data_IF_048389024173
#
_entry.id   IF_048389024173
#
_cell.length_a   1.000
_cell.length_b   1.000
_cell.length_c   1.000
_cell.angle_alpha   90.00
_cell.angle_beta   90.00
_cell.angle_gamma   90.00
#
_symmetry.space_group_name_H-M   'P 1'
#
loop_
_entity.id
_entity.type
_entity.pdbx_description
1 polymer ?
#
# COMPACT_ATOMS: atom_id res chain seq x y z
N UNK A 1 15.52 12.30 -2.21
CA UNK A 1 15.73 10.85 -2.09
C UNK A 1 14.76 10.36 -0.69
N UNK A 2 14.28 9.22 -0.92
CA UNK A 2 13.43 8.83 0.04
C UNK A 2 14.59 8.01 0.84
N UNK A 3 14.92 8.47 2.03
CA UNK A 3 15.90 7.45 2.68
C UNK A 3 15.05 6.51 3.46
N UNK A 4 13.95 6.23 3.73
CA UNK A 4 13.38 5.04 4.09
C UNK A 4 13.58 3.60 2.70
N UNK A 5 13.05 3.97 1.88
CA UNK A 5 13.45 3.15 1.00
C UNK A 5 14.47 3.38 -0.13
N UNK A 6 15.32 4.18 -0.49
CA UNK A 6 16.32 4.33 -1.39
C UNK A 6 15.48 5.30 -2.80
N UNK A 7 14.73 4.84 -2.65
CA UNK A 7 14.15 6.03 -4.07
C UNK A 7 14.39 7.01 -4.20
N UNK A 8 15.11 7.41 -5.26
CA UNK A 8 14.96 8.80 -5.92
C UNK A 8 13.94 9.32 -6.60
N UNK A 9 14.03 10.88 -6.03
CA UNK A 9 12.61 11.39 -6.58
C UNK A 9 12.33 11.59 -7.80
N UNK A 10 12.05 10.84 -9.00
CA UNK A 10 11.24 11.60 -9.87
C UNK A 10 10.54 12.94 -9.50
N UNK A 11 10.48 14.09 -10.59
CA UNK A 11 9.53 15.13 -10.51
C UNK A 11 8.22 14.20 -10.66
N UNK A 12 7.05 14.72 -9.63
CA UNK A 12 5.54 13.80 -9.84
C UNK A 12 4.74 15.08 -11.22
N UNK A 13 4.26 14.19 -12.03
CA UNK A 13 2.97 14.68 -12.67
C UNK A 13 1.66 15.00 -12.12
N UNK A 14 1.11 16.14 -12.49
CA UNK A 14 -0.51 16.02 -12.02
C UNK A 14 -1.08 15.97 -13.43
N UNK A 15 -2.11 15.17 -13.42
CA UNK A 15 -2.94 15.57 -14.97
C UNK A 15 -3.41 16.84 -14.25
N UNK A 16 -3.93 17.80 -15.81
CA UNK A 16 -4.47 19.01 -15.62
C UNK A 16 -6.06 18.50 -15.51
N UNK A 17 -6.96 19.60 -15.21
CA UNK A 17 -7.89 19.49 -14.90
C UNK A 17 -8.69 19.82 -16.55
N UNK A 18 -8.72 18.95 -17.68
CA UNK A 18 -8.82 19.78 -19.25
C UNK A 18 -10.29 19.59 -19.32
N UNK A 19 -11.21 20.89 -19.20
CA UNK A 19 -13.01 20.51 -19.86
C UNK A 19 -12.11 20.07 -21.27
N UNK A 20 -13.21 18.81 -21.40
CA UNK A 20 -13.62 18.73 -23.30
C UNK A 20 -12.37 19.10 -24.16
N UNK A 21 -11.88 18.19 -25.02
CA UNK A 21 -12.06 17.84 -26.26
C UNK A 21 -11.00 16.45 -26.46
N UNK A 22 -11.70 15.53 -26.98
CA UNK A 22 -11.15 14.88 -28.10
C UNK A 22 -10.87 14.44 -29.21
N UNK A 23 -9.50 14.17 -29.43
CA UNK A 23 -8.89 13.82 -30.81
C UNK A 23 -7.79 12.80 -30.92
N UNK A 24 -8.26 11.61 -30.48
CA UNK A 24 -7.20 10.13 -30.83
C UNK A 24 -6.21 10.12 -32.38
N UNK A 25 -5.24 10.23 -32.46
CA UNK A 25 -4.76 9.30 -33.10
C UNK A 25 -3.92 8.29 -33.12
N UNK A 26 -4.26 6.89 -33.33
CA UNK A 26 -4.28 5.62 -33.83
C UNK A 26 -2.91 5.03 -34.05
N UNK A 27 -2.32 4.99 -33.66
CA UNK A 27 -0.54 4.18 -34.64
C UNK A 27 -0.82 3.09 -34.55
N UNK A 28 -0.84 1.58 -35.40
CA UNK A 28 -0.94 0.53 -35.74
C UNK A 28 0.75 0.44 -35.68
N UNK A 29 1.45 -0.84 -35.78
CA UNK A 29 2.30 -1.26 -35.77
C UNK A 29 2.00 -3.22 -35.94
N UNK A 30 2.14 -3.39 -36.83
CA UNK A 30 1.90 -4.78 -37.19
C UNK A 30 3.49 -5.67 -37.42
N UNK A 31 3.36 -6.47 -36.51
CA UNK A 31 4.72 -7.67 -36.70
C UNK A 31 4.05 -9.24 -36.54
N UNK A 32 4.82 -9.52 -37.69
CA UNK A 32 4.14 -11.00 -38.10
C UNK A 32 5.61 -11.48 -37.88
N UNK A 33 5.28 -12.56 -37.25
CA UNK A 33 6.82 -13.27 -37.42
C UNK A 33 6.21 -14.87 -37.41
N UNK A 34 6.62 -15.77 -38.94
CA UNK A 34 6.21 -16.99 -39.44
C UNK A 34 7.21 -17.67 -39.09
N UNK A 35 7.15 -19.17 -38.19
CA UNK A 35 7.64 -20.09 -38.15
C UNK A 35 9.28 -20.76 -38.87
N UNK A 36 10.00 -21.07 -37.98
CA UNK A 36 10.66 -22.61 -38.68
C UNK A 36 11.24 -23.21 -37.12
N UNK A 37 10.74 -24.39 -37.32
CA UNK A 37 11.45 -25.58 -36.54
C UNK A 37 12.37 -26.38 -36.18
N UNK A 38 13.26 -26.43 -35.12
CA UNK A 38 14.17 -27.80 -35.40
C UNK A 38 13.69 -28.70 -34.30
N UNK A 39 13.43 -29.88 -34.39
CA UNK A 39 13.44 -30.78 -33.26
C UNK A 39 15.06 -32.33 -33.55
N UNK A 40 15.48 -32.14 -32.61
CA UNK A 40 16.71 -33.49 -32.43
C UNK A 40 16.00 -34.42 -30.89
N UNK A 41 15.42 -35.25 -31.68
CA UNK A 41 15.69 -36.95 -30.90
C UNK A 41 17.26 -37.40 -31.30
N UNK A 42 17.59 -38.29 -30.18
CA UNK A 42 18.09 -39.24 -30.52
C UNK A 42 18.36 -39.73 -29.01
N UNK A 43 17.59 -40.81 -28.78
CA UNK A 43 17.39 -42.52 -28.12
C UNK A 43 18.82 -42.64 -27.60
N UNK A 44 18.29 -43.26 -26.13
CA UNK A 44 19.16 -44.62 -25.16
C UNK A 44 19.42 -45.71 -26.13
N UNK A 45 20.32 -45.96 -25.46
CA UNK A 45 20.88 -47.93 -24.94
C UNK A 45 21.25 -47.91 -23.88
N UNK A 46 21.49 -48.85 -22.70
CA UNK A 46 20.90 -50.18 -22.31
C UNK A 46 22.13 -50.56 -21.44
N UNK A 47 21.30 -51.62 -20.52
CA UNK A 47 21.61 -52.04 -19.13
C UNK A 47 23.06 -52.54 -18.83
N UNK A 48 23.00 -52.55 -17.60
CA UNK A 48 23.14 -54.05 -17.02
C UNK A 48 23.51 -53.79 -15.18
N UNK A 49 22.91 -54.59 -14.36
CA UNK A 49 22.71 -54.65 -12.78
C UNK A 49 23.70 -55.64 -12.64
N UNK A 50 24.28 -54.96 -11.15
CA UNK A 50 24.75 -56.16 -10.26
C UNK A 50 25.24 -55.92 -8.97
N UNK A 51 24.61 -55.68 -7.93
CA UNK A 51 25.36 -56.11 -6.04
C UNK A 51 25.82 -55.18 -5.58
N UNK A 52 25.10 -55.35 -4.08
CA UNK A 52 25.47 -54.45 -2.79
C UNK A 52 26.76 -54.61 -2.30
N UNK A 53 27.09 -53.85 -2.05
CA UNK A 53 28.34 -53.59 -0.52
C UNK A 53 27.43 -52.71 0.76
N UNK A 54 28.05 -52.57 1.66
CA UNK A 54 27.72 -51.78 2.88
C UNK A 54 28.91 -51.51 3.03
N UNK A 55 29.86 -50.53 3.18
CA UNK A 55 30.88 -50.37 3.98
C UNK A 55 30.25 -49.38 5.21
N UNK A 56 30.57 -49.28 6.74
CA UNK A 56 30.56 -48.40 7.53
C UNK A 56 32.10 -48.30 7.62
N UNK A 57 32.20 -47.06 7.52
CA UNK A 57 33.60 -46.23 7.99
C UNK A 57 33.11 -45.73 9.24
N UNK A 58 33.54 -46.18 10.32
CA UNK A 58 33.79 -45.33 12.12
C UNK A 58 35.01 -44.36 11.69
N UNK A 59 34.68 -42.53 11.42
CA UNK A 59 35.67 -42.10 12.20
C UNK A 59 35.40 -41.30 13.63
N UNK A 60 35.83 -41.53 14.23
CA UNK A 60 36.43 -40.76 15.43
C UNK A 60 37.18 -39.43 15.30
N UNK A 61 36.64 -38.49 15.72
CA UNK A 61 37.24 -37.00 15.74
C UNK A 61 37.25 -36.92 17.27
N UNK A 62 38.21 -36.29 17.49
CA UNK A 62 38.38 -35.47 19.17
C UNK A 62 37.50 -34.27 19.21
N UNK A 63 37.09 -33.68 20.10
CA UNK A 63 36.61 -32.71 20.82
C UNK A 63 37.96 -31.71 21.13
N UNK A 64 37.63 -30.85 20.81
CA UNK A 64 38.32 -29.55 20.82
C UNK A 64 37.61 -28.02 20.67
N UNK A 65 36.98 -27.31 21.21
CA UNK A 65 35.62 -26.92 21.57
C UNK A 65 36.01 -25.49 20.95
N UNK A 66 34.48 -25.22 20.41
CA UNK A 66 34.70 -23.27 20.63
C UNK A 66 32.52 -23.58 20.40
N UNK A 67 32.02 -23.12 21.41
CA UNK A 67 30.94 -22.68 21.50
C UNK A 67 30.53 -22.11 20.35
N UNK A 68 29.90 -22.15 19.27
CA UNK A 68 28.59 -21.65 18.48
C UNK A 68 27.56 -22.05 18.82
N UNK A 69 27.05 -21.05 19.10
CA UNK A 69 25.70 -20.77 19.65
C UNK A 69 24.80 -20.91 18.46
N UNK A 70 24.53 -21.92 17.80
CA UNK A 70 23.47 -22.20 16.72
C UNK A 70 21.78 -21.88 17.15
N UNK A 71 21.34 -20.26 17.23
CA UNK A 71 19.87 -19.72 16.83
C UNK A 71 20.18 -20.06 15.66
N UNK A 72 18.39 -20.08 15.69
CA UNK A 72 18.20 -20.69 14.21
C UNK A 72 18.05 -19.47 12.93
N UNK A 73 19.00 -19.71 11.71
CA UNK A 73 18.26 -19.30 10.81
C UNK A 73 17.99 -17.84 10.20
N UNK A 74 17.78 -16.57 11.08
CA UNK A 74 17.74 -15.16 11.21
C UNK A 74 18.92 -14.99 11.14
N UNK A 75 19.55 -14.23 10.02
CA UNK A 75 20.41 -13.20 9.97
C UNK A 75 19.36 -11.77 9.51
N UNK A 76 19.72 -10.90 10.56
CA UNK A 76 19.13 -9.77 10.42
C UNK A 76 20.32 -8.85 10.07
N UNK A 77 20.04 -8.38 8.89
CA UNK A 77 20.99 -6.65 8.32
C UNK A 77 20.14 -5.54 8.69
N UNK A 78 19.06 -5.68 9.39
CA UNK A 78 17.99 -4.72 9.92
C UNK A 78 18.43 -3.83 11.59
N UNK A 79 19.43 -5.17 12.38
CA UNK A 79 19.75 -5.21 13.21
C UNK A 79 21.03 -3.99 13.55
N UNK A 80 21.13 -2.92 12.83
CA UNK A 80 22.37 -2.50 13.01
C UNK A 80 21.66 -0.72 13.12
N UNK A 81 21.76 0.26 14.17
CA UNK A 81 21.32 1.35 14.51
C UNK A 81 21.87 2.57 13.17
N UNK A 82 22.79 2.23 12.66
CA UNK A 82 23.86 3.08 11.97
C UNK A 82 24.38 2.63 10.73
N UNK A 83 24.00 1.37 10.04
CA UNK A 83 24.33 0.77 9.30
C UNK A 83 24.39 1.12 7.92
N UNK A 84 23.54 1.83 7.36
CA UNK A 84 23.05 2.14 5.88
C UNK A 84 24.73 3.38 5.36
N UNK A 85 25.67 2.73 4.99
CA UNK A 85 26.05 3.38 4.12
C UNK A 85 25.51 3.20 2.62
N UNK A 86 24.26 4.71 2.89
CA UNK A 86 23.68 5.32 2.12
C UNK A 86 25.28 5.65 0.87
N UNK A 87 25.32 5.64 0.03
CA UNK A 87 27.21 6.22 -0.81
C UNK A 87 27.26 7.67 0.06
N UNK A 88 29.05 7.80 0.50
CA UNK A 88 29.43 8.87 1.22
C UNK A 88 28.90 9.52 1.97
N UNK A 89 27.78 8.86 2.98
CA UNK A 89 27.00 10.13 3.80
C UNK A 89 27.08 9.84 5.31
N UNK A 90 27.29 10.49 6.35
CA UNK A 90 27.20 10.45 7.48
C UNK A 90 26.01 10.15 8.49
N UNK A 91 25.99 9.05 8.70
CA UNK A 91 24.37 8.84 9.03
C UNK A 91 23.71 9.57 10.38
N UNK A 92 24.27 10.95 10.68
CA UNK A 92 24.08 11.74 11.36
C UNK A 92 23.28 12.47 10.70
N UNK A 93 23.82 12.94 9.52
CA UNK A 93 23.36 13.64 8.06
C UNK A 93 22.06 13.42 7.57
N UNK A 94 22.40 12.08 7.29
CA UNK A 94 20.90 11.10 6.60
C UNK A 94 19.95 11.18 7.72
N UNK A 95 19.73 11.40 8.87
CA UNK A 95 18.95 11.35 10.37
C UNK A 95 18.38 13.14 10.13
N UNK A 96 19.41 13.87 9.57
CA UNK A 96 18.87 15.24 10.06
C UNK A 96 18.19 15.83 8.57
N UNK A 97 18.38 15.32 7.31
CA UNK A 97 17.85 15.04 6.19
C UNK A 97 16.15 14.53 6.27
N UNK A 98 16.17 13.81 6.66
CA UNK A 98 14.99 12.76 7.24
C UNK A 98 14.04 13.92 7.35
N UNK A 99 14.82 13.95 8.86
CA UNK A 99 13.97 15.33 9.64
C UNK A 99 13.61 16.19 9.16
N UNK A 100 13.87 16.75 8.59
CA UNK A 100 13.82 18.17 7.55
C UNK A 100 13.18 17.76 6.74
N UNK A 101 12.83 16.35 5.96
CA UNK A 101 11.72 16.45 4.83
C UNK A 101 10.44 16.14 5.92
N UNK A 102 10.21 15.50 6.18
CA UNK A 102 9.05 14.83 6.79
C UNK A 102 8.58 16.24 8.03
N UNK A 103 9.48 16.85 8.45
CA UNK A 103 9.28 18.20 9.22
C UNK A 103 8.59 18.96 8.21
N UNK A 104 9.16 19.46 6.79
CA UNK A 104 8.24 20.09 6.09
C UNK A 104 6.90 19.36 5.61
N UNK A 105 7.15 18.43 5.22
CA UNK A 105 5.66 17.70 4.98
C UNK A 105 4.30 17.69 6.11
N UNK A 106 4.91 17.51 7.32
CA UNK A 106 3.84 17.70 7.75
C UNK A 106 3.56 19.21 8.48
N UNK A 107 4.13 20.12 8.09
CA UNK A 107 3.72 21.29 8.18
C UNK A 107 2.42 21.55 7.01
N UNK A 108 2.91 21.29 5.58
CA UNK A 108 2.04 20.99 4.48
C UNK A 108 0.60 20.42 5.21
N UNK A 109 0.96 18.80 5.59
CA UNK A 109 -0.17 18.05 6.27
C UNK A 109 -1.16 19.00 7.12
N UNK A 110 -0.84 19.30 7.82
CA UNK A 110 -1.71 20.48 9.32
C UNK A 110 -2.13 21.41 8.05
N UNK A 111 -1.32 22.50 7.12
CA UNK A 111 -2.73 23.39 6.70
C UNK A 111 -3.60 22.39 5.49
N UNK A 112 -3.29 21.22 5.40
CA UNK A 112 -4.44 20.65 4.77
C UNK A 112 -5.53 20.12 4.92
N UNK A 113 -5.35 19.76 6.24
CA UNK A 113 -5.95 19.29 7.37
C UNK A 113 -7.01 20.30 7.85
N UNK A 114 -6.40 21.63 8.34
CA UNK A 114 -6.85 22.66 8.28
C UNK A 114 -8.31 23.22 7.71
N UNK A 115 -7.43 23.11 6.05
CA UNK A 115 -8.55 23.70 4.86
C UNK A 115 -9.66 22.35 4.92
N UNK A 116 -8.93 20.75 4.86
CA UNK A 116 -10.34 19.76 4.91
C UNK A 116 -11.36 20.17 5.65
N UNK A 117 -11.06 20.58 7.13
CA UNK A 117 -11.87 20.67 8.08
C UNK A 117 -13.05 21.78 8.00
N UNK A 118 -12.41 22.97 7.19
CA UNK A 118 -12.96 24.29 7.03
C UNK A 118 -13.78 23.66 5.65
N UNK A 119 -13.65 22.78 4.96
CA UNK A 119 -14.74 22.21 3.48
C UNK A 119 -15.65 21.27 3.96
N UNK A 120 -15.66 21.39 5.58
CA UNK A 120 -16.52 20.16 6.13
C UNK A 120 -15.76 18.49 5.40
N UNK A 121 -14.94 18.58 4.92
CA UNK A 121 -14.28 16.94 4.73
C UNK A 121 -14.00 15.99 5.10
N UNK A 122 -14.59 15.18 5.04
CA UNK A 122 -14.02 13.40 6.12
C UNK A 122 -13.03 12.78 4.45
N UNK A 123 -11.48 13.31 4.64
CA UNK A 123 -10.80 12.72 4.24
C UNK A 123 -9.99 11.21 5.00
N UNK A 124 -10.21 10.17 3.39
CA UNK A 124 -9.38 8.90 4.28
C UNK A 124 -8.30 8.62 2.86
N UNK A 125 -6.71 8.21 3.52
CA UNK A 125 -5.71 7.73 3.01
C UNK A 125 -5.51 6.30 3.02
N UNK A 126 -6.07 5.57 1.46
CA UNK A 126 -5.81 4.08 1.31
C UNK A 126 -4.54 3.87 1.06
N UNK A 127 -3.91 2.49 2.36
CA UNK A 127 -2.46 2.37 1.70
C UNK A 127 -3.12 0.97 1.73
N UNK A 128 -1.62 0.28 0.65
CA UNK A 128 -1.76 -0.98 0.96
C UNK A 128 -0.19 -1.96 0.16
N UNK A 129 -0.25 -3.48 -0.20
CA UNK A 129 0.52 -3.60 -0.49
C UNK A 129 -0.47 -4.05 -2.61
N UNK A 130 0.61 -3.68 -3.29
CA UNK A 130 -0.30 -4.20 -4.87
C UNK A 130 -0.75 -4.94 -4.83
N UNK A 131 -2.03 -4.76 -5.44
CA UNK A 131 -2.59 -5.49 -5.79
C UNK A 131 -3.87 -6.12 -4.68
N UNK A 132 -3.84 -5.63 -3.84
CA UNK A 132 -4.92 -5.69 -2.68
C UNK A 132 -6.08 -5.27 -2.96
N UNK A 133 -6.53 -4.46 -3.85
CA UNK A 133 -7.68 -4.17 -4.44
C UNK A 133 -8.15 -3.23 -4.45
N UNK A 134 -7.10 -1.63 -3.53
CA UNK A 134 -7.83 -0.59 -3.45
C UNK A 134 -8.89 0.30 -4.15
N UNK A 135 -8.92 -0.03 -5.71
CA UNK A 135 -9.02 0.85 -6.86
C UNK A 135 -10.58 0.00 -6.79
N UNK A 136 -10.68 -1.21 -6.96
CA UNK A 136 -12.09 -1.85 -6.86
C UNK A 136 -12.83 -1.66 -5.82
N UNK A 137 -12.31 -1.73 -4.73
CA UNK A 137 -12.95 -1.21 -3.30
C UNK A 137 -13.58 0.28 -3.47
N UNK A 138 -12.76 1.45 -3.84
CA UNK A 138 -12.97 2.50 -3.98
C UNK A 138 -13.71 2.73 -5.03
N UNK A 139 -13.64 2.15 -6.44
CA UNK A 139 -14.86 2.15 -7.81
C UNK A 139 -16.71 1.69 -6.84
N UNK A 140 -16.58 0.82 -5.91
CA UNK A 140 -17.65 0.47 -5.86
C UNK A 140 -17.75 1.23 -4.37
N UNK A 141 -17.54 1.73 -3.71
CA UNK A 141 -17.79 2.72 -2.80
C UNK A 141 -17.80 3.73 -2.98
N UNK A 142 -17.45 4.33 -3.92
CA UNK A 142 -17.86 5.99 -4.18
C UNK A 142 -18.83 6.00 -4.95
N UNK A 143 -18.94 4.60 -5.99
CA UNK A 143 -20.37 4.35 -6.34
C UNK A 143 -21.70 4.81 -5.73
N UNK A 144 -21.57 3.93 -4.87
CA UNK A 144 -22.75 3.98 -3.54
C UNK A 144 -23.05 5.14 -3.18
N UNK A 145 -21.94 5.64 -2.73
CA UNK A 145 -21.88 7.09 -1.85
C UNK A 145 -21.94 8.71 -2.44
N UNK A 146 -21.88 8.22 -3.86
CA UNK A 146 -22.25 9.65 -4.21
C UNK A 146 -23.50 9.91 -4.73
N UNK A 147 -24.12 9.00 -4.33
CA UNK A 147 -25.99 9.66 -4.30
C UNK A 147 -26.17 10.01 -2.59
N UNK A 148 -25.63 10.05 -2.17
CA UNK A 148 -25.71 10.69 -0.76
C UNK A 148 -24.69 12.17 -0.08
N UNK A 149 -23.72 12.62 -0.98
CA UNK A 149 -22.83 13.55 -0.83
C UNK A 149 -22.45 13.85 -1.88
N UNK A 150 -21.13 14.92 -1.78
CA UNK A 150 -19.98 15.32 -2.43
C UNK A 150 -19.43 14.12 -2.26
N UNK A 151 -18.47 13.42 -3.16
CA UNK A 151 -16.94 12.38 -3.27
C UNK A 151 -16.21 12.64 -4.07
N UNK A 152 -15.36 12.67 -3.73
CA UNK A 152 -13.86 12.72 -4.98
C UNK A 152 -12.62 11.89 -4.77
N UNK A 153 -11.82 11.56 -5.52
CA UNK A 153 -10.48 10.98 -5.12
C UNK A 153 -9.85 11.45 -5.80
N UNK A 154 -8.52 11.12 -5.24
CA UNK A 154 -7.42 11.34 -5.46
C UNK A 154 -6.87 10.15 -5.53
N UNK A 155 -5.66 9.84 -6.99
CA UNK A 155 -5.24 8.20 -6.87
C UNK A 155 -4.26 8.57 -7.64
N UNK A 156 -2.99 7.95 -6.64
CA UNK A 156 -1.51 8.07 -6.32
C UNK A 156 -0.91 6.63 -6.84
N UNK A 157 0.00 6.69 -8.31
CA UNK A 157 0.57 5.22 -8.65
C UNK A 157 1.78 6.05 -9.82
N UNK A 158 2.92 4.85 -9.45
CA UNK A 158 4.01 5.57 -9.79
C UNK A 158 3.89 6.11 -11.68
N UNK A 159 3.09 5.36 -12.83
CA UNK A 159 2.77 5.90 -13.69
C UNK A 159 0.74 5.44 -14.39
N UNK A 160 0.48 6.15 -15.13
CA UNK A 160 -0.69 5.75 -15.89
C UNK A 160 -1.82 6.21 -15.31
N UNK A 161 -3.13 6.54 -15.78
CA UNK A 161 -4.14 6.95 -15.44
C UNK A 161 -5.49 5.87 -15.01
N UNK A 162 -4.73 4.49 -14.97
CA UNK A 162 -5.82 3.87 -15.44
C UNK A 162 -7.05 3.66 -14.06
N UNK A 163 -6.75 3.94 -12.85
CA UNK A 163 -7.12 3.75 -11.93
C UNK A 163 -8.30 5.09 -11.58
N UNK A 164 -7.86 6.13 -11.59
CA UNK A 164 -8.39 7.84 -11.92
C UNK A 164 -9.54 7.69 -13.22
N UNK A 165 -9.20 7.08 -14.34
CA UNK A 165 -10.35 6.53 -14.98
C UNK A 165 -11.19 5.76 -14.95
N UNK A 166 -11.03 4.68 -14.27
CA UNK A 166 -12.05 3.60 -13.69
C UNK A 166 -12.86 4.38 -12.90
N UNK A 167 -12.20 5.47 -11.62
CA UNK A 167 -13.20 6.37 -10.96
C UNK A 167 -14.50 7.50 -11.58
N UNK A 168 -13.69 7.89 -12.54
CA UNK A 168 -14.25 8.97 -13.80
C UNK A 168 -15.58 8.14 -14.61
N UNK A 169 -15.05 7.01 -14.99
CA UNK A 169 -16.16 6.27 -15.66
C UNK A 169 -17.56 6.23 -14.95
N UNK A 170 -17.34 5.98 -13.73
CA UNK A 170 -18.43 5.92 -12.86
C UNK A 170 -18.46 7.49 -12.45
N UNK A 171 -18.66 8.54 -13.12
CA UNK A 171 -18.65 9.89 -13.17
C UNK A 171 -18.55 10.47 -11.42
N UNK A 172 -17.43 10.14 -10.60
CA UNK A 172 -16.95 10.69 -9.71
C UNK A 172 -15.59 11.24 -10.25
N UNK A 173 -15.86 12.84 -9.90
CA UNK A 173 -14.26 13.20 -10.14
C UNK A 173 -13.00 12.71 -9.70
N UNK A 174 -12.16 12.19 -10.35
CA UNK A 174 -10.70 12.32 -9.91
C UNK A 174 -9.41 12.42 -10.98
N UNK A 175 -8.32 12.97 -9.58
CA UNK A 175 -7.30 13.37 -9.95
C UNK A 175 -5.96 12.42 -10.15
N UNK A 176 -5.86 11.92 -11.01
CA UNK A 176 -4.31 11.09 -10.93
C UNK A 176 -3.21 12.08 -10.65
N UNK A 177 -2.05 11.77 -9.75
CA UNK A 177 -0.68 11.94 -9.33
C UNK A 177 0.04 10.87 -10.08
N UNK A 178 0.61 10.83 -10.86
CA UNK A 178 1.88 10.27 -11.39
C UNK A 178 3.14 11.01 -10.52
N UNK A 179 3.72 9.65 -9.60
CA UNK A 179 4.50 9.75 -8.14
C UNK A 179 6.13 9.46 -9.34
N UNK A 180 6.08 9.45 -10.77
CA UNK A 180 7.34 8.75 -11.44
C UNK A 180 8.15 7.45 -10.36
N UNK A 181 9.35 7.68 -10.19
CA UNK A 181 10.01 6.81 -9.19
C UNK A 181 9.39 6.97 -7.84
N UNK A 182 8.57 8.03 -7.04
CA UNK A 182 8.33 7.97 -5.87
C UNK A 182 7.71 7.26 -5.31
N UNK A 183 7.62 6.34 -4.12
CA UNK A 183 7.08 5.48 -3.62
C UNK A 183 6.20 5.13 -2.50
N UNK A 184 5.46 6.69 -2.59
CA UNK A 184 4.32 7.25 -1.72
C UNK A 184 4.16 8.55 -2.48
N UNK A 185 2.54 9.00 -1.81
CA UNK A 185 2.24 10.21 -1.57
C UNK A 185 2.85 11.36 -0.94
N UNK A 186 3.10 12.65 -1.29
CA UNK A 186 2.83 13.31 -0.27
C UNK A 186 2.27 14.57 0.28
N UNK A 187 2.01 15.53 1.36
CA UNK A 187 1.05 16.27 1.46
C UNK A 187 1.50 17.23 0.50
N UNK A 188 2.43 17.83 -0.31
CA UNK A 188 2.15 18.87 -1.28
C UNK A 188 1.74 18.28 -2.87
N UNK A 189 1.63 17.07 -2.69
CA UNK A 189 1.48 16.80 -3.81
C UNK A 189 -0.59 16.27 -3.69
N UNK A 190 -0.75 15.71 -2.72
CA UNK A 190 -2.23 16.21 -1.89
C UNK A 190 -3.06 17.63 -2.41
N UNK A 191 -2.26 18.43 -1.49
CA UNK A 191 -2.74 19.68 -1.68
C UNK A 191 -2.97 20.29 -3.57
N UNK A 192 -1.67 20.09 -3.82
CA UNK A 192 -1.92 20.19 -5.37
C UNK A 192 -2.73 19.58 -5.93
N UNK A 193 -3.20 18.37 -6.13
CA UNK A 193 -4.60 17.63 -6.61
C UNK A 193 -5.75 18.19 -6.22
N UNK A 194 -6.18 18.18 -4.99
CA UNK A 194 -7.11 18.98 -4.12
C UNK A 194 -7.69 20.17 -4.88
N UNK A 195 -6.78 20.67 -5.05
CA UNK A 195 -7.21 22.35 -5.64
C UNK A 195 -7.45 22.17 -6.78
N UNK A 196 -7.61 20.62 -7.53
CA UNK A 196 -7.92 20.98 -9.05
C UNK A 196 -9.06 20.28 -9.20
N UNK A 197 -9.70 19.25 -7.94
CA UNK A 197 -11.08 18.63 -7.77
C UNK A 197 -11.84 20.15 -7.95
N UNK A 198 -13.35 19.41 -8.23
CA UNK A 198 -14.48 20.25 -8.14
C UNK A 198 -14.52 20.43 -6.58
N UNK A 199 -15.54 21.47 -6.03
CA UNK A 199 -15.85 21.84 -4.57
C UNK A 199 -16.38 20.65 -3.92
N UNK A 200 -15.90 19.91 -3.11
CA UNK A 200 -16.21 18.99 -2.45
C UNK A 200 -17.23 19.18 -0.98
N UNK A 201 -17.80 20.55 -0.29
CA UNK A 201 -18.00 20.71 0.20
C UNK A 201 -19.11 19.75 1.41
N UNK A 202 -18.52 19.37 2.31
CA UNK A 202 -19.57 18.83 3.19
C UNK A 202 -19.49 16.75 2.77
N UNK A 203 -18.71 16.84 1.86
CA UNK A 203 -18.35 15.78 1.38
C UNK A 203 -17.30 14.63 1.74
N UNK A 204 -16.91 13.67 0.90
CA UNK A 204 -15.89 12.46 1.04
C UNK A 204 -14.95 12.62 -0.05
N UNK A 205 -13.49 12.93 0.83
CA UNK A 205 -12.54 12.59 -0.07
C UNK A 205 -11.76 11.58 -0.17
N UNK A 206 -11.27 10.46 -0.55
CA UNK A 206 -10.54 9.12 -0.59
C UNK A 206 -9.08 9.49 -1.59
N UNK A 207 -8.17 9.46 -0.70
CA UNK A 207 -7.04 9.23 -1.40
C UNK A 207 -6.19 7.48 -1.70
N UNK A 208 -6.20 7.60 -2.53
CA UNK A 208 -5.48 6.20 -2.95
C UNK A 208 -4.15 6.00 -3.06
N UNK A 209 -3.47 5.79 -1.95
CA UNK A 209 -1.84 5.95 -2.32
C UNK A 209 -1.03 4.93 -3.44
N UNK A 210 0.11 5.30 -3.44
CA UNK A 210 0.99 4.10 -4.11
C UNK A 210 0.68 2.38 -3.00
N UNK A 211 0.79 1.50 -3.97
CA UNK A 211 0.85 -0.21 -3.13
C UNK A 211 1.85 -0.25 -2.74
N UNK A 212 2.33 0.22 -1.66
CA UNK A 212 3.37 0.37 -0.49
C UNK A 212 3.07 0.48 0.88
N UNK A 213 3.19 -0.97 1.53
CA UNK A 213 3.13 -0.80 2.98
C UNK A 213 4.56 -0.08 3.73
N UNK A 214 5.71 0.70 3.11
CA UNK A 214 6.46 0.88 4.05
C UNK A 214 6.73 2.68 3.57
N UNK A 215 6.93 3.21 2.78
CA UNK A 215 7.26 4.53 2.65
C UNK A 215 6.11 4.96 3.05
N UNK A 216 4.73 5.13 2.78
CA UNK A 216 3.45 5.74 3.26
C UNK A 216 3.14 5.67 4.92
N UNK A 217 3.88 4.66 5.41
CA UNK A 217 3.79 5.15 6.71
C UNK A 217 4.47 6.36 7.55
N UNK A 218 5.29 6.52 7.63
CA UNK A 218 6.09 8.33 7.44
C UNK A 218 5.38 9.50 7.28
N UNK A 219 4.52 9.21 6.10
CA UNK A 219 3.63 10.66 5.15
C UNK A 219 2.49 11.05 5.91
N UNK A 220 2.70 11.73 6.31
CA UNK A 220 0.66 12.75 7.07
C UNK A 220 0.23 13.06 5.83
N UNK A 221 -0.64 12.96 5.48
CA UNK A 221 -1.18 13.85 4.35
C UNK A 221 -2.08 14.88 4.14
N UNK A 222 -2.85 14.86 5.95
CA UNK A 222 -3.85 15.67 6.27
C UNK A 222 -4.82 14.99 6.48
N UNK A 223 -4.75 13.74 5.92
CA UNK A 223 -6.05 12.27 6.38
C UNK A 223 -6.53 12.97 8.06
N UNK A 224 -7.65 12.40 8.02
CA UNK A 224 -8.51 11.81 8.82
C UNK A 224 -7.89 10.57 9.68
N UNK A 225 -8.02 9.69 8.48
CA UNK A 225 -7.77 7.98 9.01
C UNK A 225 -6.92 7.47 7.73
N UNK A 226 -5.74 7.15 8.31
CA UNK A 226 -5.39 5.79 7.17
C UNK A 226 -6.03 4.78 7.13
N UNK A 227 -6.48 4.01 5.79
CA UNK A 227 -7.21 2.93 6.17
C UNK A 227 -6.22 1.72 4.92
N UNK A 228 -5.55 0.82 5.89
CA UNK A 228 -4.68 -0.29 5.60
C UNK A 228 -5.90 -1.29 4.61
N UNK A 229 -5.48 -1.62 3.71
CA UNK A 229 -6.19 -1.89 2.82
C UNK A 229 -5.57 -3.79 2.65
N UNK A 230 -5.95 -5.00 3.12
CA UNK A 230 -5.18 -5.79 3.36
C UNK A 230 -5.66 -7.11 2.43
N UNK A 231 -5.33 -7.72 1.98
CA UNK A 231 -6.04 -9.22 0.86
C UNK A 231 -6.02 -10.39 1.21
N UNK A 232 -6.93 -11.10 1.67
CA UNK A 232 -6.87 -12.43 2.26
C UNK A 232 -5.52 -13.19 1.40
N UNK A 233 -5.11 -12.96 0.31
CA UNK A 233 -3.64 -13.33 -0.64
C UNK A 233 -2.56 -12.64 -0.33
N UNK A 234 -2.58 -11.70 0.84
CA UNK A 234 -1.38 -10.87 1.25
C UNK A 234 -0.44 -12.31 2.27
N UNK A 235 -0.81 -12.81 3.02
CA UNK A 235 -0.14 -13.90 4.00
C UNK A 235 -0.70 -13.18 5.37
N UNK A 236 -0.43 -14.44 6.31
CA UNK A 236 -1.29 -13.87 7.60
C UNK A 236 -0.25 -12.69 8.47
N UNK A 237 0.80 -12.82 8.20
CA UNK A 237 2.16 -11.95 9.26
C UNK A 237 2.60 -10.45 8.50
N UNK A 238 1.78 -10.65 7.34
CA UNK A 238 2.08 -8.98 7.19
C UNK A 238 2.14 -7.85 8.65
N UNK A 239 1.15 -7.50 8.74
CA UNK A 239 1.00 -6.97 9.93
C UNK A 239 2.58 -6.58 10.88
N UNK A 240 3.23 -7.96 11.37
CA UNK A 240 4.56 -8.19 12.07
C UNK A 240 5.58 -7.65 11.09
N UNK A 241 5.15 -8.22 9.66
CA UNK A 241 6.43 -7.59 8.49
C UNK A 241 6.79 -5.86 8.40
N UNK A 242 5.17 -5.60 8.80
CA UNK A 242 5.36 -3.73 8.28
C UNK A 242 4.64 -3.09 9.22
N UNK A 243 5.03 -3.41 10.38
CA UNK A 243 4.40 -2.98 11.70
C UNK A 243 4.24 -1.50 12.00
N UNK A 244 4.65 -0.32 11.20
CA UNK A 244 4.63 1.11 11.15
C UNK A 244 3.21 1.53 10.15
N UNK A 245 2.82 0.43 9.53
CA UNK A 245 1.88 0.66 8.26
C UNK A 245 0.73 0.76 9.23
N UNK A 246 0.87 -0.62 10.21
CA UNK A 246 -0.73 -1.27 10.94
C UNK A 246 -0.60 -0.12 12.00
N UNK A 247 0.33 -0.07 12.69
CA UNK A 247 0.57 1.51 13.92
C UNK A 247 -0.02 2.38 13.64
N UNK A 248 0.32 2.79 12.18
CA UNK A 248 -0.33 4.41 11.76
C UNK A 248 -1.79 4.14 11.68
N UNK A 249 -2.20 2.80 10.87
CA UNK A 249 -3.81 2.74 10.32
C UNK A 249 -4.50 2.64 11.78
N UNK A 250 -5.80 3.79 11.24
CA UNK A 250 -6.91 3.37 12.47
C UNK A 250 -8.25 2.10 11.90
N UNK A 251 -8.22 1.64 10.61
CA UNK A 251 -9.03 0.79 9.95
C UNK A 251 -8.26 -0.34 9.04
N UNK A 252 -8.12 -1.40 9.64
CA UNK A 252 -8.14 -2.24 8.29
C UNK A 252 -8.95 -3.08 7.99
N UNK A 253 -9.01 -3.06 6.56
CA UNK A 253 -10.24 -3.83 5.44
C UNK A 253 -9.17 -4.65 4.88
N UNK A 254 -9.63 -5.93 5.13
CA UNK A 254 -9.65 -7.42 4.82
C UNK A 254 -10.69 -7.66 4.04
N UNK A 255 -10.05 -7.43 2.54
CA UNK A 255 -10.77 -7.15 0.96
C UNK A 255 -10.55 -9.11 0.42
N UNK A 256 -10.91 -9.27 -0.13
CA UNK A 256 -11.16 -10.41 -1.15
C UNK A 256 -11.64 -11.62 -0.10
N UNK A 257 -12.45 -11.27 0.85
CA UNK A 257 -12.88 -12.70 1.30
C UNK A 257 -14.04 -13.70 0.95
N UNK A 258 -14.28 -13.21 -0.33
CA UNK A 258 -14.95 -14.28 -1.31
C UNK A 258 -14.11 -15.34 -1.60
N UNK A 259 -12.14 -15.13 -1.50
CA UNK A 259 -11.56 -15.74 -1.63
C UNK A 259 -11.39 -16.88 -0.50
N UNK A 260 -11.54 -16.65 0.51
CA UNK A 260 -11.49 -17.77 1.65
C UNK A 260 -11.59 -19.05 1.82
N UNK A 261 -12.65 -19.36 0.67
CA UNK A 261 -13.03 -20.63 0.91
C UNK A 261 -12.48 -22.29 0.21
N UNK A 262 -11.79 -20.85 -0.65
CA UNK A 262 -10.36 -21.63 -1.60
C UNK A 262 -8.84 -21.33 -2.03
N UNK A 263 -8.99 -21.03 -0.32
CA UNK A 263 -7.28 -20.50 -0.04
C UNK A 263 -7.18 -20.61 1.22
N UNK A 264 -6.01 -21.48 1.56
CA UNK A 264 -5.61 -21.46 3.57
C UNK A 264 -5.32 -19.85 3.75
N UNK A 265 -6.36 -19.41 4.67
CA UNK A 265 -6.17 -17.90 5.29
C UNK A 265 -6.84 -18.09 6.45
N UNK A 266 -6.05 -17.44 7.46
CA UNK A 266 -6.45 -17.40 8.84
C UNK A 266 -6.84 -16.15 9.47
N UNK A 267 -8.05 -15.92 9.17
CA UNK A 267 -8.46 -14.35 9.31
C UNK A 267 -8.52 -13.87 10.78
N UNK A 268 -8.58 -15.30 11.97
CA UNK A 268 -8.47 -15.02 13.10
C UNK A 268 -6.83 -14.33 13.48
N UNK A 269 -5.95 -15.33 12.51
CA UNK A 269 -4.61 -15.19 13.26
C UNK A 269 -3.94 -13.77 13.01
N UNK A 270 -4.58 -13.41 11.38
CA UNK A 270 -4.43 -12.07 10.75
C UNK A 270 -4.71 -10.85 11.74
N UNK A 271 -5.99 -11.08 12.54
CA UNK A 271 -6.66 -10.03 13.04
C UNK A 271 -6.01 -9.70 14.46
N UNK A 272 -5.51 -10.82 15.05
CA UNK A 272 -4.61 -11.58 16.04
C UNK A 272 -2.87 -10.15 16.04
N UNK A 273 -2.68 -10.70 15.29
CA UNK A 273 -1.28 -9.91 14.23
C UNK A 273 -1.30 -8.23 14.22
N UNK A 274 -2.61 -7.77 13.57
CA UNK A 274 -2.68 -6.92 13.40
C UNK A 274 -2.78 -6.17 15.15
N UNK A 275 -3.83 -6.35 15.70
CA UNK A 275 -3.85 -5.65 17.05
C UNK A 275 -3.03 -5.79 18.19
N UNK A 276 -1.69 -6.93 17.97
CA UNK A 276 -0.17 -7.22 18.55
C UNK A 276 0.25 -5.95 17.97
N UNK A 277 0.14 -5.23 16.75
CA UNK A 277 1.03 -4.15 16.39
C UNK A 277 0.14 -2.45 17.63
N UNK A 278 -1.19 -2.71 17.14
CA UNK A 278 -2.01 -1.60 17.08
C UNK A 278 -3.14 -2.35 17.89
N UNK A 279 -3.32 -1.85 19.25
CA UNK A 279 -4.59 -2.64 20.31
C UNK A 279 -5.36 -2.12 19.80
N UNK A 280 -5.72 -1.00 19.06
CA UNK A 280 -6.71 -0.15 18.62
C UNK A 280 -7.22 -0.26 17.58
N UNK A 281 -6.48 -0.87 16.09
CA UNK A 281 -7.23 -0.88 15.35
C UNK A 281 -8.82 -1.55 15.04
N UNK A 282 -9.08 -0.82 14.32
CA UNK A 282 -10.51 -1.27 14.05
C UNK A 282 -9.93 -2.53 12.47
N UNK A 283 -11.16 -3.67 13.17
CA UNK A 283 -11.04 -4.08 11.89
C UNK A 283 -12.17 -5.06 11.34
N UNK A 284 -12.44 -4.62 9.26
CA UNK A 284 -13.71 -5.13 8.65
C UNK A 284 -12.96 -6.06 7.67
N UNK A 285 -13.94 -7.19 7.44
CA UNK A 285 -13.66 -7.99 6.07
C UNK A 285 -14.94 -7.44 5.16
N UNK A 286 -14.27 -7.74 3.89
CA UNK A 286 -15.40 -6.96 2.95
C UNK A 286 -14.67 -7.75 1.28
N UNK A 287 -15.53 -7.80 0.90
CA UNK A 287 -15.36 -8.11 -0.71
C UNK A 287 -15.82 -7.11 -1.61
N UNK A 288 -14.54 -6.28 -2.23
CA UNK A 288 -14.97 -5.57 -3.06
C UNK A 288 -16.10 -5.93 -4.71
N UNK A 289 -15.85 -7.45 -4.96
CA UNK A 289 -16.55 -8.44 -5.57
C UNK A 289 -17.65 -8.46 -5.70
N UNK A 290 -18.29 -9.02 -3.96
CA UNK A 290 -19.29 -9.48 -3.92
C UNK A 290 -20.14 -8.21 -3.33
N UNK A 291 -19.73 -7.47 -2.55
CA UNK A 291 -20.06 -6.19 -1.64
C UNK A 291 -20.81 -6.59 -0.19
N UNK A 292 -19.91 -7.90 -0.10
CA UNK A 292 -19.98 -8.50 0.97
C UNK A 292 -19.20 -7.31 2.35
N UNK A 293 -19.95 -6.73 3.62
CA UNK A 293 -19.08 -6.15 4.31
C UNK A 293 -18.93 -4.68 4.35
N UNK A 294 -19.31 -3.84 2.98
CA UNK A 294 -19.88 -2.75 2.47
C UNK A 294 -20.57 -1.94 3.83
N UNK A 295 -21.51 -2.40 3.60
CA UNK A 295 -22.68 -1.88 5.19
C UNK A 295 -22.23 -1.58 6.49
N UNK A 296 -20.98 -2.37 6.95
CA UNK A 296 -20.31 -1.94 8.33
C UNK A 296 -19.60 -0.73 7.37
N UNK A 297 -19.02 -0.67 6.55
CA UNK A 297 -17.89 -0.18 6.19
C UNK A 297 -18.32 1.51 6.68
N UNK A 298 -19.39 1.37 5.62
CA UNK A 298 -20.18 2.85 5.40
C UNK A 298 -20.76 2.92 6.72
N UNK A 299 -21.56 2.26 7.53
CA UNK A 299 -21.84 2.51 9.33
C UNK A 299 -20.44 3.30 9.52
N UNK A 300 -19.32 2.35 9.78
CA UNK A 300 -17.97 3.38 10.15
C UNK A 300 -17.61 4.41 9.70
N UNK A 301 -17.52 5.10 8.37
CA UNK A 301 -17.48 6.45 7.96
C UNK A 301 -18.40 7.30 8.55
N UNK A 302 -20.03 6.86 8.49
CA UNK A 302 -20.64 7.64 9.27
C UNK A 302 -20.35 7.78 10.95
N UNK A 303 -19.89 6.69 11.80
CA UNK A 303 -19.27 7.11 12.57
C UNK A 303 -17.93 8.12 12.75
N UNK A 304 -17.08 8.02 11.61
CA UNK A 304 -15.81 9.25 11.67
C UNK A 304 -16.41 10.30 11.38
N UNK A 305 -17.23 10.42 10.50
CA UNK A 305 -18.09 11.89 10.52
C UNK A 305 -19.08 12.51 11.73
N UNK A 306 -19.67 11.51 12.29
CA UNK A 306 -20.00 11.86 13.37
C UNK A 306 -19.06 12.61 14.63
N UNK A 307 -17.93 11.73 14.71
CA UNK A 307 -16.47 12.06 15.52
C UNK A 307 -16.27 13.41 15.22
N UNK A 308 -16.10 13.91 13.86
CA UNK A 308 -14.96 15.02 13.87
C UNK A 308 -16.31 16.56 14.01
N UNK A 309 -16.87 15.65 13.97
CA UNK A 309 -18.47 17.09 14.34
C UNK A 309 -18.61 17.59 15.75
N UNK A 310 -17.94 16.59 16.74
CA UNK A 310 -17.87 17.17 17.91
C UNK A 310 -17.45 18.12 18.50
N UNK A 311 -17.90 19.40 19.34
CA UNK A 311 -17.04 20.18 19.56
C UNK A 311 -16.02 19.90 20.69
N UNK A 312 -14.47 20.27 20.62
CA UNK A 312 -13.82 20.09 21.52
C UNK A 312 -14.08 20.54 22.87
N UNK A 313 -14.78 20.08 23.57
CA UNK A 313 -14.81 20.20 25.11
C UNK A 313 -14.68 19.37 26.10
N UNK A 314 -14.06 17.98 25.84
CA UNK A 314 -13.65 17.34 26.50
C UNK A 314 -12.22 16.86 26.61
N UNK A 315 -11.51 17.48 26.89
CA UNK A 315 -10.04 17.39 26.75
C UNK A 315 -9.18 17.92 28.17
N UNK A 316 -10.06 18.27 28.82
CA UNK A 316 -9.26 19.10 30.20
C UNK A 316 -10.38 18.55 31.32
N UNK A 317 -10.04 16.92 31.60
CA UNK A 317 -10.16 16.86 33.02
C UNK A 317 -9.20 16.13 33.48
#
# INVERSE_FOLDING_TARGET
MCTVCGCSEGTPSIERADAQSAQTQRHHHDHTHDHYGHHHDHMHCGQKVHDSHNHYHDHHHDHSGQHAQRGGGLVDCGADPAGLKIGSMSSERAIQIERDILGKNNRIAADNRARFLTDDLLVFNLVSSPGAGKTSLLVRAVSELKGSRPVGVIEGDQQTSNDADRIRAIGVPAIQINTGKGCHLDAAMVREAYHRLPPLKGGILFIENVGNLVCPAAFDLGEASKIVVFSTTDGEDKPLKYPDMFAASSLMLINKIDLAPVIDFDLAQTIEYARRVNPNIEVLTVSARTGEGFAALYAWIRKQAAYRRRPVQDTLR
#
